data_IF_113024485756
#
_entry.id   IF_113024485756
#
_cell.length_a   1.000
_cell.length_b   1.000
_cell.length_c   1.000
_cell.angle_alpha   90.00
_cell.angle_beta   90.00
_cell.angle_gamma   90.00
#
_symmetry.space_group_name_H-M   'P 1'
#
loop_
_entity.id
_entity.type
_entity.pdbx_description
1 polymer ?
#
# COMPACT_ATOMS: atom_id res chain seq x y z
N UNK A 1 8.25 3.30 -25.94
CA UNK A 1 7.19 2.51 -24.48
C UNK A 1 7.54 3.32 -23.83
N UNK A 2 6.56 3.73 -23.05
CA UNK A 2 6.17 5.43 -22.60
C UNK A 2 6.64 5.54 -20.98
N UNK A 3 6.64 4.34 -20.20
CA UNK A 3 7.51 3.72 -18.90
C UNK A 3 8.75 3.80 -19.26
N UNK A 4 9.73 3.23 -19.92
CA UNK A 4 11.10 3.68 -19.96
C UNK A 4 11.10 4.66 -20.31
N UNK A 5 10.15 5.81 -20.85
CA UNK A 5 10.69 7.28 -21.23
C UNK A 5 10.11 7.96 -19.58
N UNK A 6 9.49 7.94 -18.97
CA UNK A 6 9.20 7.99 -17.40
C UNK A 6 10.65 7.84 -16.22
N UNK A 7 10.99 6.59 -16.69
CA UNK A 7 12.33 5.66 -15.84
C UNK A 7 13.25 6.88 -15.97
N UNK A 8 13.45 6.50 -17.48
CA UNK A 8 14.85 7.72 -18.20
C UNK A 8 15.22 8.74 -17.97
N UNK A 9 13.65 9.85 -17.58
CA UNK A 9 13.67 11.14 -17.02
C UNK A 9 13.75 11.19 -15.60
N UNK A 10 13.41 9.82 -14.98
CA UNK A 10 13.49 9.99 -13.47
C UNK A 10 14.58 9.44 -13.14
N UNK A 11 15.51 8.65 -13.82
CA UNK A 11 17.23 9.06 -13.72
C UNK A 11 17.84 9.90 -14.01
N UNK A 12 17.34 11.04 -14.90
CA UNK A 12 18.48 11.83 -15.23
C UNK A 12 17.98 13.19 -14.02
N UNK A 13 16.67 13.01 -13.29
CA UNK A 13 16.36 14.20 -12.19
C UNK A 13 16.98 13.58 -10.63
N UNK A 14 16.96 12.11 -10.83
CA UNK A 14 18.46 12.21 -9.79
C UNK A 14 19.29 11.42 -9.82
N UNK A 15 19.57 11.96 -11.08
CA UNK A 15 21.53 12.18 -11.35
C UNK A 15 21.91 10.72 -11.08
N UNK A 16 20.97 9.57 -11.41
CA UNK A 16 21.60 8.43 -11.13
C UNK A 16 21.48 7.76 -12.39
N UNK A 17 21.81 8.04 -13.49
CA UNK A 17 21.69 7.27 -15.16
C UNK A 17 22.71 6.09 -15.06
N UNK A 18 24.12 6.88 -14.79
CA UNK A 18 25.12 5.79 -14.62
C UNK A 18 25.18 4.88 -13.40
N UNK A 19 24.16 4.36 -12.85
CA UNK A 19 23.90 3.55 -11.93
C UNK A 19 22.87 2.39 -12.72
N UNK A 20 22.40 2.66 -13.61
CA UNK A 20 21.04 1.50 -13.72
C UNK A 20 21.74 1.38 -15.35
N UNK A 21 21.67 0.23 -15.24
CA UNK A 21 22.17 -0.46 -16.55
C UNK A 21 20.73 -0.37 -17.67
N UNK A 22 21.21 -0.43 -19.12
CA UNK A 22 19.89 -0.53 -20.29
C UNK A 22 18.93 -1.30 -19.86
N UNK A 23 19.29 -3.12 -19.39
CA UNK A 23 18.61 -3.84 -19.78
C UNK A 23 17.66 -3.78 -18.39
N UNK A 24 18.01 -3.04 -17.28
CA UNK A 24 17.65 -3.05 -15.69
C UNK A 24 16.42 -1.78 -16.46
N UNK A 25 16.89 -1.01 -16.98
CA UNK A 25 15.32 -0.21 -17.32
C UNK A 25 14.42 -0.98 -17.76
N UNK A 26 14.86 -1.67 -19.03
CA UNK A 26 14.03 -2.20 -19.75
C UNK A 26 13.22 -2.75 -19.07
N UNK A 27 13.80 -4.40 -18.34
CA UNK A 27 13.39 -4.68 -17.13
C UNK A 27 12.54 -4.64 -15.52
N UNK A 28 12.90 -3.18 -15.69
CA UNK A 28 11.65 -2.25 -14.89
C UNK A 28 10.50 -2.18 -15.72
N UNK A 29 10.32 -1.72 -17.10
CA UNK A 29 9.27 -1.57 -17.62
C UNK A 29 8.54 -2.79 -18.12
N UNK A 30 8.82 -4.00 -18.17
CA UNK A 30 8.53 -4.78 -18.43
C UNK A 30 7.70 -5.63 -17.02
N UNK A 31 8.27 -5.07 -15.62
CA UNK A 31 7.46 -5.41 -14.36
C UNK A 31 6.80 -4.74 -14.06
N UNK A 32 6.13 -3.12 -14.84
CA UNK A 32 5.56 -2.17 -14.07
C UNK A 32 4.45 -2.57 -15.09
N UNK A 33 4.13 -3.18 -16.21
CA UNK A 33 2.66 -3.62 -17.11
C UNK A 33 2.54 -2.32 -17.64
N UNK A 34 2.37 -1.32 -17.82
CA UNK A 34 1.86 0.23 -18.40
C UNK A 34 1.82 0.98 -16.93
N UNK A 35 2.44 0.84 -15.37
CA UNK A 35 2.43 1.36 -14.46
C UNK A 35 3.40 2.00 -14.08
N UNK A 36 3.18 3.36 -14.27
CA UNK A 36 4.35 4.22 -13.94
C UNK A 36 4.86 4.64 -12.58
N UNK A 37 3.78 4.42 -11.66
CA UNK A 37 3.93 3.99 -10.15
C UNK A 37 4.97 3.19 -9.96
N UNK A 38 4.33 1.76 -10.21
CA UNK A 38 5.04 0.83 -9.97
C UNK A 38 6.62 0.65 -10.26
N UNK A 39 6.48 0.81 -11.94
CA UNK A 39 7.87 1.52 -12.40
C UNK A 39 8.38 2.02 -11.26
N UNK A 40 8.91 3.51 -11.08
CA UNK A 40 9.29 4.41 -10.05
C UNK A 40 9.20 3.90 -8.72
N UNK A 41 8.62 2.87 -8.43
CA UNK A 41 9.12 2.51 -6.91
C UNK A 41 9.88 1.55 -7.32
N UNK A 42 9.57 0.54 -7.94
CA UNK A 42 10.66 -0.51 -8.53
C UNK A 42 12.19 0.28 -8.66
N UNK A 43 12.11 1.31 -9.40
CA UNK A 43 13.13 1.89 -9.54
C UNK A 43 13.98 2.33 -8.17
N UNK A 44 13.21 3.00 -7.50
CA UNK A 44 13.79 3.83 -6.15
C UNK A 44 14.14 2.58 -5.09
N UNK A 45 13.49 1.28 -5.03
CA UNK A 45 13.84 0.42 -4.46
C UNK A 45 14.95 -0.05 -5.03
N UNK A 46 15.00 -0.50 -5.97
CA UNK A 46 16.72 -1.22 -6.73
C UNK A 46 17.60 -0.15 -6.54
N UNK A 47 17.59 1.20 -6.29
CA UNK A 47 18.71 2.16 -6.09
C UNK A 47 19.34 2.18 -4.97
N UNK A 48 18.24 1.55 -3.73
CA UNK A 48 18.44 1.14 -2.20
C UNK A 48 19.38 0.07 -1.93
N UNK A 49 20.11 -1.11 -3.06
CA UNK A 49 20.35 -2.23 -2.96
C UNK A 49 21.28 -2.52 -3.32
N UNK A 50 22.08 -1.12 -3.62
CA UNK A 50 23.58 -1.12 -4.30
C UNK A 50 24.07 -0.33 -5.04
N UNK A 51 25.10 -0.22 -5.29
CA UNK A 51 25.85 1.19 -6.44
C UNK A 51 25.73 1.51 -7.76
N UNK A 52 25.32 -0.47 -8.55
CA UNK A 52 25.08 -0.36 -9.61
C UNK A 52 23.56 -1.59 -9.30
N UNK A 53 22.65 -0.99 -10.78
CA UNK A 53 21.70 -1.71 -10.82
C UNK A 53 21.24 -2.57 -12.08
N UNK A 54 21.40 -4.04 -11.86
CA UNK A 54 21.05 -4.77 -13.06
C UNK A 54 19.88 -5.44 -12.83
N UNK A 55 19.62 -6.15 -14.11
CA UNK A 55 18.13 -6.85 -14.04
C UNK A 55 18.16 -7.85 -12.76
N UNK A 56 19.34 -8.75 -12.35
CA UNK A 56 19.61 -9.43 -11.12
C UNK A 56 19.26 -8.52 -9.54
N UNK A 57 19.56 -7.73 -10.34
CA UNK A 57 19.49 -6.61 -8.38
C UNK A 57 18.31 -6.04 -8.40
N UNK A 58 17.17 -5.82 -10.06
CA UNK A 58 15.52 -5.46 -10.10
C UNK A 58 15.11 -6.65 -9.49
N UNK A 59 15.60 -7.96 -9.28
CA UNK A 59 14.55 -9.13 -9.63
C UNK A 59 14.77 -9.25 -7.73
N UNK A 60 15.79 -9.25 -7.30
CA UNK A 60 16.17 -8.98 -5.88
C UNK A 60 15.78 -8.60 -4.84
N UNK A 61 15.22 -7.13 -5.47
CA UNK A 61 14.67 -6.24 -4.88
C UNK A 61 13.09 -6.02 -4.83
N UNK A 62 12.62 -6.86 -5.97
CA UNK A 62 11.27 -7.43 -6.52
C UNK A 62 10.88 -8.22 -5.58
N UNK A 63 11.79 -9.23 -5.08
CA UNK A 63 11.80 -10.80 -4.53
C UNK A 63 11.63 -10.23 -2.85
N UNK A 64 12.46 -9.07 -2.61
CA UNK A 64 11.90 -8.79 -1.61
C UNK A 64 10.95 -7.40 -0.69
N UNK A 65 9.97 -7.20 -1.80
CA UNK A 65 8.75 -7.01 -1.52
C UNK A 65 7.92 -8.25 -1.20
N UNK A 66 7.04 -8.65 0.16
CA UNK A 66 6.48 -9.52 0.57
C UNK A 66 5.98 -10.11 -0.19
N UNK A 67 6.57 -11.63 -0.20
CA UNK A 67 5.51 -12.81 -0.99
C UNK A 67 4.34 -12.69 -1.11
N UNK A 68 3.53 -12.36 -1.99
CA UNK A 68 2.28 -12.68 -2.51
C UNK A 68 1.34 -10.87 -2.20
N UNK A 69 2.01 -9.76 -2.12
CA UNK A 69 1.19 -8.76 -2.30
C UNK A 69 1.48 -8.46 -3.77
N UNK A 70 0.38 -8.24 -4.91
CA UNK A 70 0.20 -8.06 -6.19
C UNK A 70 -1.18 -6.49 -6.01
N UNK A 71 -0.44 -5.42 -6.02
CA UNK A 71 -1.06 -4.31 -5.87
C UNK A 71 -2.39 -4.75 -7.01
N UNK A 72 -1.99 -5.10 -7.87
CA UNK A 72 -3.52 -5.22 -9.17
C UNK A 72 -3.96 -6.62 -9.47
N UNK A 73 -3.63 -7.45 -8.62
CA UNK A 73 -4.08 -9.03 -8.47
C UNK A 73 -4.85 -9.64 -7.44
N UNK A 74 -5.38 -10.73 -7.74
CA UNK A 74 -6.24 -11.36 -6.74
C UNK A 74 -5.47 -11.14 -5.30
N UNK A 75 -4.72 -11.48 -5.50
CA UNK A 75 -3.75 -11.08 -3.81
C UNK A 75 -4.17 -9.65 -2.87
N UNK A 76 -4.32 -8.79 -3.93
CA UNK A 76 -5.00 -7.37 -3.54
C UNK A 76 -6.11 -7.43 -2.88
N UNK A 77 -7.27 -7.82 -3.60
CA UNK A 77 -8.09 -7.98 -3.26
C UNK A 77 -8.62 -9.02 -2.39
N UNK A 78 -7.43 -9.86 -2.19
CA UNK A 78 -7.52 -11.11 -1.17
C UNK A 78 -7.30 -10.66 0.59
N UNK A 79 -5.90 -9.84 0.41
CA UNK A 79 -5.99 -9.03 1.61
C UNK A 79 -6.89 -8.12 2.25
N UNK A 80 -7.52 -7.20 1.31
CA UNK A 80 -8.29 -6.26 1.85
C UNK A 80 -9.34 -6.88 1.74
N UNK A 81 -9.94 -8.20 1.51
CA UNK A 81 -11.18 -8.47 1.49
C UNK A 81 -10.95 -9.45 2.93
N UNK A 82 -9.83 -10.50 4.02
CA UNK A 82 -9.03 -10.56 5.01
C UNK A 82 -9.43 -9.36 6.28
N UNK A 83 -8.92 -8.29 5.75
CA UNK A 83 -8.80 -7.28 6.41
C UNK A 83 -10.51 -6.48 6.84
N UNK A 84 -11.63 -6.36 6.07
CA UNK A 84 -12.90 -6.24 6.10
C UNK A 84 -13.45 -7.49 6.72
N UNK A 85 -13.28 -8.59 6.53
CA UNK A 85 -13.95 -9.84 7.07
C UNK A 85 -13.68 -10.00 8.67
N UNK A 86 -11.98 -9.67 8.82
CA UNK A 86 -11.43 -9.64 10.14
C UNK A 86 -12.13 -8.43 11.23
N UNK A 87 -12.56 -7.04 10.45
CA UNK A 87 -12.98 -6.02 10.91
C UNK A 87 -14.84 -6.64 11.64
N UNK A 88 -15.48 -7.10 10.55
CA UNK A 88 -16.67 -7.98 10.28
C UNK A 88 -16.53 -8.86 11.73
N UNK A 89 -15.89 -9.72 12.05
CA UNK A 89 -15.50 -11.03 12.70
C UNK A 89 -14.91 -10.58 13.86
N UNK A 90 -15.25 -9.20 14.36
CA UNK A 90 -14.77 -8.26 15.80
C UNK A 90 -13.20 -9.30 15.88
N UNK A 91 -11.90 -9.61 15.16
CA UNK A 91 -11.23 -10.01 15.30
C UNK A 91 -9.99 -8.61 15.14
N UNK A 92 -9.38 -8.38 16.44
CA UNK A 92 -9.08 -6.92 16.31
C UNK A 92 -7.30 -6.97 15.79
N UNK A 93 -6.83 -8.48 16.50
CA UNK A 93 -5.35 -9.20 16.15
C UNK A 93 -5.30 -9.30 14.66
N UNK A 94 -6.34 -10.10 13.99
CA UNK A 94 -6.63 -10.22 12.79
C UNK A 94 -6.36 -8.86 11.53
N UNK A 95 -7.71 -8.14 12.18
CA UNK A 95 -7.32 -6.69 11.55
C UNK A 95 -6.26 -5.94 11.56
N UNK A 96 -5.19 -5.96 12.87
CA UNK A 96 -4.49 -5.24 13.09
C UNK A 96 -2.98 -5.90 12.27
N UNK A 97 -3.33 -7.34 11.57
CA UNK A 97 -2.16 -8.04 11.01
C UNK A 97 -2.42 -7.63 9.73
N UNK A 98 -3.58 -7.76 9.23
CA UNK A 98 -4.20 -7.53 7.52
C UNK A 98 -3.44 -5.94 6.91
N UNK A 99 -3.39 -5.27 7.76
CA UNK A 99 -3.59 -3.55 7.99
C UNK A 99 -1.72 -3.37 8.24
N UNK A 100 -1.18 -4.27 8.94
CA UNK A 100 0.28 -3.84 8.46
C UNK A 100 0.75 -4.52 7.45
N UNK A 101 0.35 -5.55 6.98
CA UNK A 101 0.65 -6.21 5.68
C UNK A 101 0.37 -5.40 4.49
N UNK A 102 -0.76 -4.67 4.45
CA UNK A 102 -1.74 -3.62 3.65
C UNK A 102 -0.43 -2.36 3.72
N UNK A 103 -0.01 -2.27 4.74
CA UNK A 103 1.24 -0.64 4.87
C UNK A 103 2.49 -1.08 4.27
N UNK A 104 3.23 -2.35 5.10
CA UNK A 104 4.38 -2.93 4.72
C UNK A 104 4.26 -3.16 3.00
N UNK A 105 3.36 -3.30 2.25
CA UNK A 105 3.08 -4.09 0.88
C UNK A 105 2.82 -2.45 0.27
N UNK A 106 3.13 -1.30 0.77
CA UNK A 106 2.85 -0.05 0.07
C UNK A 106 1.51 0.75 -0.55
N UNK A 107 0.48 -0.36 0.18
CA UNK A 107 -0.93 0.35 -0.29
C UNK A 107 -0.99 1.65 -0.11
N UNK A 108 -1.77 2.38 -0.71
CA UNK A 108 -2.11 3.92 -0.38
C UNK A 108 -2.86 3.44 0.86
N UNK A 109 -2.55 4.64 1.81
CA UNK A 109 -3.23 4.61 3.49
C UNK A 109 -4.63 5.31 2.95
N UNK A 110 -4.55 6.39 2.09
CA UNK A 110 -6.03 6.70 2.06
C UNK A 110 -7.04 5.76 1.36
N UNK A 111 -6.68 5.03 0.57
CA UNK A 111 -7.64 3.94 -0.04
C UNK A 111 -8.57 3.04 1.35
N UNK A 112 -7.28 2.13 2.51
CA UNK A 112 -7.28 1.81 3.53
C UNK A 112 -8.29 2.66 4.15
N UNK A 113 -7.97 3.88 4.44
CA UNK A 113 -8.82 4.95 5.68
C UNK A 113 -10.41 5.11 4.99
N UNK A 114 -10.47 5.36 3.06
CA UNK A 114 -11.67 5.08 2.88
C UNK A 114 -12.49 3.82 2.50
N UNK A 115 -11.56 2.33 3.06
CA UNK A 115 -12.55 1.15 3.21
C UNK A 115 -12.67 1.14 4.61
N UNK A 116 -12.06 2.10 6.08
CA UNK A 116 -12.73 2.19 7.27
C UNK A 116 -14.00 3.09 6.93
N UNK A 117 -13.76 3.86 6.51
CA UNK A 117 -15.19 4.50 6.54
C UNK A 117 -17.01 4.11 5.88
N UNK A 118 -16.19 3.17 4.67
CA UNK A 118 -17.66 2.79 3.93
C UNK A 118 -17.94 1.49 5.13
N UNK A 119 -16.79 0.45 5.86
CA UNK A 119 -17.09 -0.34 7.11
C UNK A 119 -18.06 0.46 8.13
N UNK A 120 -17.70 1.66 8.65
CA UNK A 120 -18.23 2.24 9.56
C UNK A 120 -19.57 2.49 9.36
N UNK A 121 -19.89 2.84 7.99
CA UNK A 121 -21.30 3.29 7.71
C UNK A 121 -22.16 1.70 7.36
N UNK A 122 -21.44 0.51 6.40
CA UNK A 122 -22.31 -0.49 6.30
C UNK A 122 -22.37 -1.48 7.12
N UNK A 123 -21.73 -1.79 7.98
CA UNK A 123 -21.53 -2.87 8.88
C UNK A 123 -21.60 -2.68 10.63
N UNK A 124 -21.16 -1.45 11.14
CA UNK A 124 -21.70 -1.22 12.51
C UNK A 124 -22.84 0.27 12.25
N UNK A 125 -23.03 1.12 11.24
CA UNK A 125 -23.63 2.02 10.96
C UNK A 125 -24.51 2.18 12.08
N UNK A 126 -25.94 2.20 12.54
CA UNK A 126 -26.59 2.96 13.48
C UNK A 126 -26.42 2.02 15.23
N UNK A 127 -25.68 0.83 15.34
CA UNK A 127 -25.12 0.20 16.47
C UNK A 127 -23.84 1.27 16.68
N UNK A 128 -23.62 1.66 16.75
CA UNK A 128 -22.29 2.40 16.95
C UNK A 128 -22.70 4.04 16.13
N UNK A 129 -22.88 5.31 16.60
CA UNK A 129 -22.63 6.22 16.22
C UNK A 129 -21.53 7.46 16.19
N UNK A 130 -20.33 6.73 16.87
CA UNK A 130 -19.14 7.18 16.61
C UNK A 130 -17.87 7.14 15.92
N UNK A 131 -18.17 5.55 15.08
CA UNK A 131 -17.93 4.81 14.28
C UNK A 131 -17.16 5.44 13.32
N UNK A 132 -18.70 6.02 12.36
CA UNK A 132 -18.42 7.10 10.96
C UNK A 132 -17.69 8.28 11.23
N UNK A 133 -17.42 8.67 12.65
CA UNK A 133 -17.19 10.15 12.77
C UNK A 133 -15.62 9.96 13.05
N UNK A 134 -15.46 8.60 13.97
CA UNK A 134 -13.91 8.62 13.81
C UNK A 134 -13.14 7.93 12.69
N UNK A 135 -13.64 7.17 11.42
CA UNK A 135 -12.84 6.67 10.32
C UNK A 135 -13.22 7.85 9.30
N UNK A 136 -14.25 8.92 9.71
CA UNK A 136 -13.86 9.91 8.95
C UNK A 136 -12.43 11.12 9.63
N UNK A 137 -12.42 11.08 10.78
CA UNK A 137 -11.64 11.84 11.46
C UNK A 137 -10.12 10.92 10.85
N UNK A 138 -10.08 9.64 10.89
CA UNK A 138 -8.77 8.91 10.89
C UNK A 138 -8.46 9.63 9.14
N UNK A 139 -9.67 9.58 7.93
CA UNK A 139 -9.41 9.67 6.74
C UNK A 139 -8.74 11.06 6.55
N UNK A 140 -9.27 12.09 7.44
CA UNK A 140 -8.31 13.37 7.25
C UNK A 140 -6.86 13.25 8.14
N UNK A 141 -6.99 12.68 9.12
CA UNK A 141 -5.62 12.53 9.89
C UNK A 141 -4.49 12.32 8.86
N UNK A 142 -4.76 11.03 7.80
CA UNK A 142 -4.25 10.20 6.90
C UNK A 142 -3.87 11.30 5.72
N UNK A 143 -4.30 12.00 5.28
CA UNK A 143 -4.41 13.11 4.39
C UNK A 143 -3.38 13.80 4.77
N UNK A 144 -3.31 14.54 6.34
CA UNK A 144 -2.88 15.83 6.44
C UNK A 144 -1.56 15.18 7.33
N UNK A 145 -1.14 14.33 7.78
CA UNK A 145 0.05 13.84 8.35
C UNK A 145 0.75 12.76 7.64
N UNK A 146 -0.02 12.10 6.86
CA UNK A 146 1.07 11.50 5.95
C UNK A 146 1.33 10.31 6.92
N UNK A 147 2.18 8.80 5.88
CA UNK A 147 3.56 8.12 6.62
C UNK A 147 4.25 8.43 6.80
N UNK A 148 5.27 8.35 7.65
CA UNK A 148 5.21 7.02 8.42
C UNK A 148 3.89 7.17 10.11
N UNK A 149 3.84 8.55 10.08
CA UNK A 149 2.96 8.55 11.29
C UNK A 149 1.62 8.43 11.53
N UNK A 150 0.64 8.71 10.04
CA UNK A 150 -0.49 8.05 10.23
C UNK A 150 -0.69 6.50 10.11
N UNK A 151 0.10 5.72 10.43
CA UNK A 151 -0.42 4.35 10.27
C UNK A 151 -0.99 4.53 12.02
N UNK A 152 -0.33 4.73 12.92
CA UNK A 152 -1.00 5.04 14.32
C UNK A 152 -2.66 5.51 14.61
N UNK A 153 -2.87 6.33 13.11
CA UNK A 153 -4.19 6.65 13.18
C UNK A 153 -5.31 5.74 12.61
N UNK A 154 -4.34 4.67 11.68
CA UNK A 154 -5.29 3.72 10.72
C UNK A 154 -5.15 2.24 11.80
N UNK A 155 -3.93 2.65 12.68
CA UNK A 155 -4.10 1.15 13.89
C UNK A 155 -5.47 1.20 14.57
N UNK A 156 -5.74 2.45 15.27
CA UNK A 156 -6.28 3.01 15.85
C UNK A 156 -7.49 2.94 15.82
N UNK A 157 -8.05 3.40 14.66
CA UNK A 157 -9.17 3.38 13.61
C UNK A 157 -9.73 1.64 13.77
N UNK A 158 -9.03 0.91 12.91
CA UNK A 158 -9.29 -0.39 12.84
C UNK A 158 -9.15 -1.17 13.79
N UNK A 159 -8.68 -1.14 14.90
CA UNK A 159 -8.75 -1.98 16.34
C UNK A 159 -10.27 -1.01 16.66
N UNK A 160 -10.66 0.27 16.89
CA UNK A 160 -11.55 0.67 17.57
C UNK A 160 -12.81 0.00 16.12
N UNK A 161 -12.90 0.38 15.41
CA UNK A 161 -13.98 -0.49 14.43
C UNK A 161 -14.26 -1.90 14.49
N UNK A 162 -13.09 -2.71 14.54
CA UNK A 162 -13.32 -4.07 15.04
C UNK A 162 -13.57 -4.72 16.53
N UNK A 163 -13.82 -3.95 16.92
CA UNK A 163 -14.14 -4.30 18.67
C UNK A 163 -15.58 -2.94 18.73
N UNK A 164 -15.99 -2.27 17.39
CA UNK A 164 -17.35 -1.59 17.74
C UNK A 164 -18.58 -2.84 17.46
N UNK A 165 -19.82 -2.70 18.11
CA UNK A 165 -21.23 -3.47 18.00
C UNK A 165 -21.21 -3.33 16.49
N UNK A 166 -21.61 -4.18 15.39
CA UNK A 166 -22.33 -4.37 14.43
C UNK A 166 -23.70 -4.34 14.27
N UNK A 167 -24.54 -4.22 13.27
CA UNK A 167 -25.26 -3.70 13.23
C UNK A 167 -26.69 -5.04 12.49
N UNK A 168 -25.35 -5.87 11.73
CA UNK A 168 -25.77 -6.70 10.95
C UNK A 168 -25.74 -7.87 12.05
#
# INVERSE_FOLDING_TARGET
DEIILVLKRALKTLKQTKRVSPKAVDYLAELADGDARVALGNLELALSFGEKVTPEVVKAAAQRRLPGYDKKGDTHYDVISAFIKSLRGSDAVAAAYYLARMIDAGEDPKFIARRMVVFASEDIGLAGNGALSLAVATFEAVERVGLPEAKYNLFHCAIALARSQKSR
#
